data_IF_561159533398
#
_entry.id   IF_561159533398
#
_cell.length_a   1.000
_cell.length_b   1.000
_cell.length_c   1.000
_cell.angle_alpha   90.00
_cell.angle_beta   90.00
_cell.angle_gamma   90.00
#
_symmetry.space_group_name_H-M   'P 1'
#
loop_
_entity.id
_entity.type
_entity.pdbx_description
1 polymer ?
#
# COMPACT_ATOMS: atom_id res chain seq x y z
N UNK A 1 11.67 22.45 0.76
CA UNK A 1 11.10 20.61 0.56
C UNK A 1 11.43 20.24 1.71
N UNK A 2 10.52 19.39 2.76
CA UNK A 2 10.82 18.42 3.98
C UNK A 2 11.01 17.49 3.58
N UNK A 3 12.16 16.59 3.30
CA UNK A 3 12.54 15.20 2.68
C UNK A 3 11.63 14.32 3.72
N UNK A 4 10.97 13.59 2.90
CA UNK A 4 9.85 12.71 3.60
C UNK A 4 11.06 11.86 4.97
N UNK A 5 10.34 11.43 5.95
CA UNK A 5 11.03 10.71 7.07
C UNK A 5 11.71 9.80 6.35
N UNK A 6 13.57 9.73 6.22
CA UNK A 6 14.12 8.57 6.02
C UNK A 6 13.63 7.01 7.06
N UNK A 7 13.05 6.07 6.18
CA UNK A 7 12.54 5.43 6.88
C UNK A 7 13.76 4.57 7.88
N UNK A 8 14.05 4.05 8.66
CA UNK A 8 14.68 3.39 9.61
C UNK A 8 15.52 3.13 8.40
N UNK A 9 17.04 2.65 8.88
CA UNK A 9 18.16 2.61 8.41
C UNK A 9 18.04 0.73 8.52
N UNK A 10 17.73 0.13 8.92
CA UNK A 10 17.60 -1.40 9.22
C UNK A 10 16.85 -2.01 7.84
N UNK A 11 15.83 -1.03 7.14
CA UNK A 11 14.91 -1.57 5.98
C UNK A 11 15.74 -1.77 4.54
N UNK A 12 17.06 -1.39 4.32
CA UNK A 12 18.15 -1.43 3.28
C UNK A 12 18.39 -2.52 3.02
N UNK A 13 18.02 -4.01 3.63
CA UNK A 13 18.44 -5.30 2.98
C UNK A 13 16.87 -5.72 2.27
N UNK A 14 15.81 -5.09 3.09
CA UNK A 14 14.73 -5.36 2.33
C UNK A 14 14.26 -4.97 1.39
N UNK A 15 14.47 -3.66 0.94
CA UNK A 15 14.12 -2.89 -0.31
C UNK A 15 15.66 -3.61 -1.18
N UNK A 16 16.53 -3.61 -1.17
CA UNK A 16 17.23 -4.81 -2.13
C UNK A 16 16.86 -5.68 -2.63
N UNK A 17 16.47 -6.95 -1.31
CA UNK A 17 15.81 -8.06 -2.00
C UNK A 17 14.56 -7.75 -2.57
N UNK A 18 13.46 -6.61 -2.53
CA UNK A 18 12.82 -6.73 -3.23
C UNK A 18 13.08 -6.24 -5.00
N UNK A 19 14.19 -5.25 -4.87
CA UNK A 19 14.52 -5.26 -6.34
C UNK A 19 15.41 -6.53 -7.02
N UNK A 20 16.34 -7.37 -6.24
CA UNK A 20 15.87 -8.73 -6.58
C UNK A 20 14.91 -9.42 -6.77
N UNK A 21 13.97 -9.64 -6.80
CA UNK A 21 12.89 -9.95 -6.46
C UNK A 21 13.15 -11.74 -5.55
N UNK A 22 13.37 -11.08 -4.72
CA UNK A 22 13.59 -11.96 -3.44
C UNK A 22 12.07 -11.84 -2.20
N UNK A 23 10.85 -11.62 -2.80
CA UNK A 23 9.96 -11.01 -2.26
C UNK A 23 9.87 -11.64 -0.70
N UNK A 24 10.41 -12.73 -0.60
CA UNK A 24 9.75 -13.55 0.59
C UNK A 24 11.27 -13.18 2.05
N UNK A 25 12.19 -12.78 1.38
CA UNK A 25 13.42 -12.25 2.34
C UNK A 25 13.14 -11.28 2.83
N UNK A 26 12.48 -10.04 1.63
CA UNK A 26 11.92 -8.71 1.64
C UNK A 26 11.40 -8.87 2.86
N UNK A 27 10.21 -9.96 2.65
CA UNK A 27 8.83 -10.14 3.84
C UNK A 27 9.58 -10.41 5.24
N UNK A 28 10.74 -10.79 5.12
CA UNK A 28 11.10 -11.39 7.03
C UNK A 28 11.63 -10.08 7.25
N UNK A 29 12.49 -9.46 6.86
CA UNK A 29 12.83 -8.39 7.05
C UNK A 29 11.61 -7.29 7.81
N UNK A 30 10.57 -6.86 6.52
CA UNK A 30 9.54 -5.91 7.34
C UNK A 30 8.52 -6.91 8.52
N UNK A 31 8.82 -8.08 8.69
CA UNK A 31 8.41 -8.49 9.63
C UNK A 31 8.92 -9.09 10.90
N UNK A 32 10.21 -9.08 10.72
CA UNK A 32 10.86 -8.51 11.97
C UNK A 32 11.34 -7.27 12.44
N UNK A 33 11.00 -6.33 11.67
CA UNK A 33 10.76 -5.09 11.61
C UNK A 33 9.64 -4.29 12.59
N UNK A 34 9.20 -4.84 12.23
CA UNK A 34 7.18 -5.22 12.67
C UNK A 34 7.67 -5.42 14.65
N UNK A 35 7.95 -7.03 14.73
CA UNK A 35 8.41 -7.28 15.69
C UNK A 35 9.34 -6.49 16.78
N UNK A 36 10.21 -5.38 16.40
CA UNK A 36 10.99 -4.61 16.63
C UNK A 36 10.74 -3.23 17.15
N UNK A 37 8.96 -2.99 16.75
CA UNK A 37 8.56 -1.74 17.08
C UNK A 37 8.00 -1.60 18.16
N UNK A 38 8.33 -0.55 19.18
CA UNK A 38 7.75 -0.24 20.36
C UNK A 38 6.21 -0.71 20.54
N UNK A 39 5.53 -1.50 21.53
CA UNK A 39 3.87 -1.29 21.96
C UNK A 39 3.15 -0.42 21.65
N UNK A 40 4.08 0.80 21.96
CA UNK A 40 3.27 2.22 21.62
C UNK A 40 3.58 3.01 20.26
N UNK A 41 4.21 2.04 19.16
CA UNK A 41 4.32 2.74 17.75
C UNK A 41 2.67 2.89 17.23
N UNK A 42 3.39 4.19 16.60
CA UNK A 42 2.23 5.27 15.84
C UNK A 42 1.73 4.29 14.56
N UNK A 43 0.67 4.34 14.64
CA UNK A 43 -0.45 3.37 13.64
C UNK A 43 0.01 3.48 12.40
N UNK A 44 0.67 4.72 11.48
CA UNK A 44 0.99 5.35 10.55
C UNK A 44 2.59 4.34 9.90
N UNK A 45 3.35 4.06 11.31
CA UNK A 45 4.51 3.12 11.37
C UNK A 45 4.21 1.94 11.41
N UNK A 46 3.10 1.32 12.19
CA UNK A 46 2.87 -0.36 11.51
C UNK A 46 2.39 -0.21 10.09
N UNK A 47 1.06 0.56 9.86
CA UNK A 47 0.70 0.47 8.68
C UNK A 47 1.86 1.10 7.27
N UNK A 48 2.63 1.74 7.02
CA UNK A 48 3.60 1.34 6.28
C UNK A 48 4.60 0.30 6.32
N UNK A 49 5.01 -0.38 7.15
CA UNK A 49 5.50 -1.51 7.01
C UNK A 49 4.55 -2.91 6.86
N UNK A 50 3.00 -2.72 7.23
CA UNK A 50 2.31 -3.69 6.31
C UNK A 50 2.18 -3.71 4.89
N UNK A 51 1.80 -2.41 4.53
CA UNK A 51 1.91 -2.00 3.15
C UNK A 51 3.30 -2.54 2.62
N UNK A 52 4.39 -2.70 2.80
CA UNK A 52 5.05 -3.53 2.18
C UNK A 52 5.79 -4.69 1.72
N UNK A 53 5.37 -5.47 3.47
CA UNK A 53 4.42 -6.72 3.43
C UNK A 53 3.86 -6.95 2.21
N UNK A 54 2.68 -6.19 1.98
CA UNK A 54 1.53 -6.59 0.66
C UNK A 54 2.10 -6.44 -0.50
N UNK A 55 2.44 -5.42 -0.67
CA UNK A 55 3.58 -5.07 -1.78
C UNK A 55 4.20 -6.92 -1.96
N UNK A 56 4.83 -6.85 -1.35
CA UNK A 56 6.05 -8.39 -1.26
C UNK A 56 5.21 -9.63 -2.03
N UNK A 57 3.19 -9.16 -1.47
CA UNK A 57 2.65 -10.70 -2.06
C UNK A 57 1.70 -10.07 -3.13
N UNK A 58 1.79 -9.12 -3.65
CA UNK A 58 1.13 -8.83 -4.82
C UNK A 58 2.23 -8.87 -5.97
N UNK A 59 3.28 -8.77 -5.67
CA UNK A 59 4.40 -8.90 -6.64
C UNK A 59 4.80 -10.50 -7.16
N UNK A 60 4.56 -11.25 -5.64
CA UNK A 60 4.59 -12.60 -6.08
C UNK A 60 3.48 -13.19 -6.30
N UNK A 61 2.51 -12.82 -6.73
CA UNK A 61 1.05 -13.24 -7.51
C UNK A 61 0.58 -13.59 -6.05
N UNK A 62 0.84 -13.69 -4.42
CA UNK A 62 -0.05 -13.99 -3.57
C UNK A 62 -1.24 -13.27 -2.56
N UNK A 63 -2.26 -13.21 -4.24
CA UNK A 63 -3.09 -11.92 -3.78
C UNK A 63 -4.83 -12.23 -2.59
N UNK A 64 -4.69 -13.40 -1.72
CA UNK A 64 -5.00 -13.75 -0.81
C UNK A 64 -4.76 -13.33 -0.14
N UNK A 65 -3.50 -13.38 0.47
CA UNK A 65 -2.48 -12.70 1.72
C UNK A 65 -2.27 -11.61 1.87
N UNK A 66 -2.42 -11.05 0.48
CA UNK A 66 -1.85 -9.48 0.38
C UNK A 66 -3.75 -8.51 0.95
N UNK A 67 -4.49 -9.38 0.51
CA UNK A 67 -5.92 -9.09 1.02
C UNK A 67 -6.03 -9.10 2.28
N UNK A 68 -5.30 -10.31 3.28
CA UNK A 68 -5.37 -9.90 4.37
C UNK A 68 -4.64 -9.44 4.90
N UNK A 69 -3.41 -9.04 4.77
CA UNK A 69 -2.42 -7.70 4.81
C UNK A 69 -2.91 -6.50 4.81
N UNK A 70 -4.26 -6.60 4.08
CA UNK A 70 -4.70 -4.82 3.52
C UNK A 70 -5.74 -5.18 4.56
N UNK A 71 -6.65 -5.85 5.30
CA UNK A 71 -7.45 -5.80 6.20
C UNK A 71 -6.85 -5.43 7.27
N UNK A 72 -5.49 -5.82 7.55
CA UNK A 72 -5.03 -5.69 8.93
C UNK A 72 -4.88 -3.79 8.71
N UNK A 73 -4.07 -3.62 7.79
CA UNK A 73 -3.74 -2.06 7.08
C UNK A 73 -4.95 -1.35 7.97
N UNK A 74 -6.25 -1.35 7.42
CA UNK A 74 -7.77 -0.50 7.79
C UNK A 74 -8.07 -1.22 8.82
N UNK A 75 -7.77 -1.96 9.71
CA UNK A 75 -8.06 -2.54 10.76
C UNK A 75 -7.60 -1.34 11.59
N UNK A 76 -6.09 -0.68 11.46
CA UNK A 76 -5.73 0.12 12.58
C UNK A 76 -6.41 1.26 12.74
N UNK A 77 -6.45 1.92 14.22
CA UNK A 77 -7.06 3.25 14.32
C UNK A 77 -6.22 4.26 13.56
N UNK A 78 -7.37 5.27 13.20
CA UNK A 78 -7.42 6.11 12.36
C UNK A 78 -7.71 7.49 13.32
N UNK A 79 -6.53 8.11 13.50
CA UNK A 79 -6.19 8.41 14.78
C UNK A 79 -5.72 10.19 14.60
N UNK A 80 -5.65 10.44 12.94
CA UNK A 80 -5.14 11.58 12.12
C UNK A 80 -3.60 10.81 11.75
N UNK A 81 -3.53 11.69 10.53
CA UNK A 81 -1.98 10.98 9.95
C UNK A 81 -2.81 9.97 9.02
N UNK A 82 -3.29 9.12 8.65
CA UNK A 82 -3.41 7.51 8.30
C UNK A 82 -3.85 8.06 6.57
N UNK A 83 -3.94 9.15 6.05
CA UNK A 83 -4.89 9.60 4.76
C UNK A 83 -3.81 9.02 3.50
N UNK A 84 -2.45 9.23 3.71
CA UNK A 84 -1.37 9.02 2.96
C UNK A 84 -1.27 7.40 2.87
N UNK A 85 -1.50 6.55 3.65
CA UNK A 85 -1.28 5.54 4.29
C UNK A 85 -1.88 4.38 3.60
N UNK A 86 -3.76 5.23 3.85
CA UNK A 86 -5.05 4.46 3.33
C UNK A 86 -4.92 4.86 2.03
N UNK A 87 -4.42 6.15 1.59
CA UNK A 87 -4.51 5.95 0.08
C UNK A 87 -3.57 4.85 -0.78
N UNK A 88 -2.72 4.69 -0.13
CA UNK A 88 -2.09 2.97 -0.59
C UNK A 88 -2.36 2.19 -0.49
N UNK A 89 -3.10 1.74 0.36
CA UNK A 89 -3.43 0.66 0.29
C UNK A 89 -4.53 0.21 -0.09
N UNK A 90 -5.59 1.59 -0.34
CA UNK A 90 -6.58 1.53 -1.55
C UNK A 90 -6.41 1.38 -2.81
N UNK A 91 -4.87 1.99 -3.48
CA UNK A 91 -4.52 1.53 -4.48
C UNK A 91 -4.50 0.17 -4.68
N UNK A 92 -3.65 -0.57 -3.77
CA UNK A 92 -3.40 -1.84 -3.68
C UNK A 92 -4.76 -2.91 -3.68
N UNK A 93 -5.48 -2.26 -3.21
CA UNK A 93 -7.00 -3.16 -3.16
C UNK A 93 -7.61 -3.10 -4.46
N UNK A 94 -7.26 -1.69 -5.06
CA UNK A 94 -7.75 -1.20 -6.34
C UNK A 94 -7.24 -2.08 -7.34
N UNK A 95 -5.86 -2.79 -7.53
CA UNK A 95 -5.13 -3.30 -8.36
C UNK A 95 -5.54 -4.56 -8.24
N UNK A 96 -5.27 -5.62 -6.71
CA UNK A 96 -6.15 -6.82 -6.80
C UNK A 96 -7.60 -6.83 -7.17
N UNK A 97 -8.48 -5.85 -7.37
CA UNK A 97 -9.79 -6.31 -8.03
C UNK A 97 -9.63 -6.18 -9.53
N UNK A 98 -8.62 -5.43 -10.18
CA UNK A 98 -8.46 -5.12 -11.75
C UNK A 98 -7.85 -6.85 -12.03
N UNK A 99 -6.98 -7.32 -10.86
CA UNK A 99 -6.50 -8.47 -11.33
C UNK A 99 -7.55 -9.80 -11.20
N UNK A 100 -8.62 -9.43 -10.37
CA UNK A 100 -10.01 -10.45 -10.33
C UNK A 100 -11.14 -10.10 -10.87
N UNK A 101 -10.78 -9.38 -11.82
CA UNK A 101 -12.08 -8.25 -12.63
C UNK A 101 -13.13 -7.78 -12.00
N UNK A 102 -12.88 -7.52 -11.13
CA UNK A 102 -13.60 -6.31 -10.27
C UNK A 102 -13.90 -4.73 -10.56
N UNK A 103 -13.79 -4.64 -11.78
CA UNK A 103 -13.44 -3.29 -12.35
C UNK A 103 -14.25 -2.38 -11.61
N UNK A 104 -15.85 -3.04 -11.55
CA UNK A 104 -16.62 -1.57 -10.39
C UNK A 104 -15.96 -1.56 -8.69
N UNK A 105 -15.47 -2.33 -8.29
CA UNK A 105 -14.80 -2.27 -6.57
C UNK A 105 -13.36 -1.76 -7.19
N UNK A 106 -12.74 -2.28 -8.17
CA UNK A 106 -11.41 -1.76 -8.42
C UNK A 106 -11.43 0.23 -8.73
N UNK A 107 -12.62 0.79 -9.29
CA UNK A 107 -13.18 2.24 -9.31
C UNK A 107 -13.22 2.72 -7.88
N UNK A 108 -14.06 2.09 -7.46
CA UNK A 108 -14.41 2.39 -6.29
C UNK A 108 -12.92 2.53 -5.50
N UNK A 109 -12.53 1.43 -5.33
CA UNK A 109 -10.91 1.39 -4.75
C UNK A 109 -9.86 2.78 -4.98
N UNK A 110 -9.96 3.12 -6.18
CA UNK A 110 -9.33 3.97 -7.11
C UNK A 110 -9.82 5.12 -7.05
N UNK A 111 -11.17 5.61 -6.96
CA UNK A 111 -11.78 7.27 -6.31
C UNK A 111 -11.22 7.67 -4.69
N UNK A 112 -11.69 6.68 -4.15
CA UNK A 112 -11.15 6.77 -2.68
C UNK A 112 -9.92 6.95 -2.23
N UNK A 113 -9.14 6.45 -2.96
CA UNK A 113 -7.52 6.33 -2.96
C UNK A 113 -7.12 8.07 -3.61
N UNK A 114 -7.45 8.54 -4.32
CA UNK A 114 -7.24 9.85 -5.08
C UNK A 114 -7.54 10.89 -4.32
N UNK A 115 -9.01 10.77 -3.85
CA UNK A 115 -9.83 11.65 -2.63
C UNK A 115 -8.64 11.60 -1.07
N UNK A 116 -8.12 10.87 -0.92
CA UNK A 116 -7.47 10.48 0.70
C UNK A 116 -5.68 11.27 0.11
N UNK A 117 -5.44 10.82 -1.04
CA UNK A 117 -4.16 11.24 -1.51
C UNK A 117 -4.21 13.04 -1.54
N UNK A 118 -5.29 13.29 -2.35
CA UNK A 118 -5.22 14.48 -1.83
C UNK A 118 -5.48 15.78 -0.83
N UNK A 119 -6.42 14.72 -0.21
CA UNK A 119 -6.45 15.53 0.93
C UNK A 119 -4.86 15.56 2.04
N UNK A 120 -4.41 14.52 1.82
CA UNK A 120 -2.99 14.28 2.32
C UNK A 120 -1.67 15.11 1.84
N UNK A 121 -2.20 15.87 0.78
CA UNK A 121 -1.17 16.35 -0.10
C UNK A 121 -0.29 15.89 -1.41
N UNK A 122 -0.81 14.87 -1.28
CA UNK A 122 0.24 13.88 -2.02
C UNK A 122 -0.42 14.10 -3.54
N UNK A 123 0.00 14.86 -3.79
CA UNK A 123 -0.34 14.95 -6.07
C UNK A 123 0.29 13.86 -6.58
N UNK A 124 1.08 13.54 -6.50
CA UNK A 124 1.35 12.27 -7.16
C UNK A 124 0.73 10.87 -7.43
N UNK A 125 0.49 10.64 -6.03
CA UNK A 125 -0.37 9.55 -5.60
C UNK A 125 -1.87 9.87 -6.09
N UNK A 126 -2.29 10.99 -6.14
CA UNK A 126 -4.13 11.51 -6.71
C UNK A 126 -3.81 11.78 -8.27
N UNK A 127 -2.48 12.01 -8.83
CA UNK A 127 -2.53 11.81 -10.23
C UNK A 127 -2.22 10.26 -10.66
N UNK A 128 -2.10 9.04 -10.23
CA UNK A 128 -1.72 7.89 -10.13
C UNK A 128 -3.35 7.37 -10.41
N UNK A 129 -3.69 7.63 -9.13
CA UNK A 129 -5.37 7.18 -8.87
C UNK A 129 -6.36 7.59 -10.23
N UNK A 130 -5.80 9.15 -10.81
CA UNK A 130 -7.03 9.51 -12.04
C UNK A 130 -6.10 8.58 -13.30
N UNK A 131 -5.12 8.64 -13.47
CA UNK A 131 -4.49 7.11 -14.18
C UNK A 131 -4.90 5.46 -14.22
N UNK A 132 -5.59 5.52 -12.68
CA UNK A 132 -6.19 3.86 -12.74
C UNK A 132 -7.42 4.08 -13.23
N UNK A 133 -8.65 5.02 -12.47
CA UNK A 133 -9.41 5.28 -13.40
C UNK A 133 -9.97 5.37 -14.74
N UNK A 134 -8.91 6.20 -15.39
CA UNK A 134 -8.93 6.35 -17.08
C UNK A 134 -8.69 4.60 -17.31
N UNK A 135 -8.04 4.03 -16.77
CA UNK A 135 -7.76 2.43 -17.49
C UNK A 135 -8.54 1.92 -17.09
N UNK A 136 -9.46 1.53 -15.92
CA UNK A 136 -10.65 0.77 -15.51
C UNK A 136 -11.64 1.10 -16.49
N UNK A 137 -12.08 2.73 -17.02
CA UNK A 137 -12.94 3.01 -17.91
C UNK A 137 -12.46 2.51 -19.51
N UNK A 138 -11.60 2.31 -19.72
CA UNK A 138 -10.61 2.12 -21.39
C UNK A 138 -11.34 0.51 -20.97
N UNK A 139 -10.92 -0.45 -20.05
CA UNK A 139 -11.19 -1.87 -20.24
C UNK A 139 -13.14 -1.95 -20.25
N UNK A 140 -13.49 -1.08 -19.35
CA UNK A 140 -15.18 -1.10 -19.35
C UNK A 140 -15.77 -0.96 -21.02
N UNK A 141 -15.18 -0.19 -21.55
CA UNK A 141 -15.62 0.64 -23.16
C UNK A 141 -15.11 0.18 -23.78
N UNK A 142 -14.76 -1.22 -23.82
CA UNK A 142 -13.98 -1.98 -24.71
C UNK A 142 -14.80 -3.49 -24.88
#
# INVERSE_FOLDING_TARGET
MPTPPRPPSDLDPARLAETRGEFQAAREFYERAIRELDQDAPAPAVAALLLQITRTFVASGRHAEAADCLEAVFALPDLGDMDAVFAEGLELRGRLACEAGALDEAERHFMAQRERAAAAGNDWLAALGSEHLASVALVRGA
#
